data_IF_189128583978
#
_entry.id   IF_189128583978
#
_cell.length_a   1.000
_cell.length_b   1.000
_cell.length_c   1.000
_cell.angle_alpha   90.00
_cell.angle_beta   90.00
_cell.angle_gamma   90.00
#
_symmetry.space_group_name_H-M   'P 1'
#
loop_
_entity.id
_entity.type
_entity.pdbx_description
1 polymer ?
#
# COMPACT_ATOMS: atom_id res chain seq x y z
N UNK A 1 28.42 41.57 0.91
CA UNK A 1 29.01 40.16 0.63
C UNK A 1 28.50 39.06 1.55
N UNK A 2 28.86 39.37 2.39
CA UNK A 2 29.05 38.16 3.41
C UNK A 2 27.42 37.94 3.89
N UNK A 3 26.82 38.71 4.14
CA UNK A 3 25.13 38.11 4.34
C UNK A 3 24.13 37.56 3.22
N UNK A 4 24.97 37.82 1.78
CA UNK A 4 23.82 37.20 0.60
C UNK A 4 25.14 35.80 0.44
N UNK A 5 25.98 35.52 1.09
CA UNK A 5 26.70 33.79 0.96
C UNK A 5 26.07 33.58 2.02
N UNK A 6 25.91 34.20 3.44
CA UNK A 6 25.33 33.23 4.54
C UNK A 6 23.60 32.88 4.39
N UNK A 7 23.00 33.64 3.67
CA UNK A 7 21.83 33.83 2.83
C UNK A 7 21.54 32.19 2.29
N UNK A 8 22.31 32.77 1.55
CA UNK A 8 22.34 31.61 -0.22
C UNK A 8 22.42 30.11 0.65
N UNK A 9 23.50 29.96 1.74
CA UNK A 9 24.20 28.50 2.29
C UNK A 9 22.63 28.17 3.28
N UNK A 10 21.98 29.43 3.80
CA UNK A 10 20.89 28.70 4.44
C UNK A 10 19.85 28.33 3.51
N UNK A 11 19.40 28.63 2.44
CA UNK A 11 18.50 28.55 1.47
C UNK A 11 18.54 26.31 1.29
N UNK A 12 20.39 26.65 0.85
CA UNK A 12 20.47 25.37 0.11
C UNK A 12 20.20 24.11 1.55
N UNK A 13 20.69 24.62 2.93
CA UNK A 13 20.52 23.83 3.88
C UNK A 13 19.50 23.10 3.95
N UNK A 14 18.30 23.89 3.63
CA UNK A 14 16.61 24.45 3.99
C UNK A 14 15.94 23.09 2.96
N UNK A 15 16.99 23.53 1.37
CA UNK A 15 16.51 22.54 0.38
C UNK A 15 16.49 20.78 0.64
N UNK A 16 17.53 20.39 1.22
CA UNK A 16 18.31 19.07 1.88
C UNK A 16 17.77 18.64 2.85
N UNK A 17 16.44 19.17 3.27
CA UNK A 17 15.70 18.74 4.20
C UNK A 17 14.84 17.79 3.64
N UNK A 18 14.20 17.84 2.34
CA UNK A 18 13.22 17.76 1.34
C UNK A 18 13.37 16.25 1.23
N UNK A 19 13.26 15.43 2.12
CA UNK A 19 13.91 13.72 1.77
C UNK A 19 13.04 13.12 2.87
N UNK A 20 11.56 12.91 3.16
CA UNK A 20 10.92 11.78 3.94
C UNK A 20 9.12 11.87 3.46
N UNK A 21 9.23 11.64 1.98
CA UNK A 21 7.84 11.41 1.51
C UNK A 21 7.81 9.68 1.26
N UNK A 22 8.43 9.16 2.44
CA UNK A 22 7.78 7.43 1.36
C UNK A 22 6.34 7.51 1.47
N UNK A 23 5.60 6.67 0.33
CA UNK A 23 4.38 6.35 0.32
C UNK A 23 3.64 5.72 1.10
N UNK A 24 3.19 5.79 2.07
CA UNK A 24 2.29 4.98 2.65
C UNK A 24 0.75 4.45 2.46
N UNK A 25 0.73 3.17 1.84
CA UNK A 25 -0.43 2.59 1.00
C UNK A 25 -1.36 1.91 2.16
N UNK A 26 -0.66 1.40 3.40
CA UNK A 26 -1.02 0.79 4.23
C UNK A 26 -1.10 -0.62 4.15
N UNK A 27 -1.63 -1.52 4.72
CA UNK A 27 -1.70 -2.72 5.31
C UNK A 27 -2.98 -3.64 5.50
N UNK A 28 -2.86 -5.10 4.43
CA UNK A 28 -4.42 -5.91 4.87
C UNK A 28 -4.17 -6.15 6.50
N UNK A 29 -4.88 -6.68 7.22
CA UNK A 29 -4.58 -6.80 8.87
C UNK A 29 -5.14 -8.70 7.92
N UNK A 30 -4.09 -10.14 8.67
CA UNK A 30 -5.03 -11.57 8.65
C UNK A 30 -5.96 -11.40 9.43
N UNK A 31 -6.59 -12.69 8.80
CA UNK A 31 -7.57 -13.30 8.62
C UNK A 31 -7.97 -13.67 10.54
N UNK A 32 -8.42 -13.10 10.93
CA UNK A 32 -8.78 -13.71 12.36
C UNK A 32 -9.45 -14.61 12.92
N UNK A 33 -9.12 -15.54 13.84
CA UNK A 33 -10.15 -16.53 14.39
C UNK A 33 -11.60 -16.55 14.18
N UNK A 34 -11.99 -15.06 15.33
CA UNK A 34 -13.41 -14.68 15.32
C UNK A 34 -13.92 -14.29 13.93
N UNK A 35 -13.59 -13.73 13.39
CA UNK A 35 -13.31 -13.43 11.56
C UNK A 35 -13.93 -14.83 11.06
N UNK A 36 -13.11 -15.97 11.29
CA UNK A 36 -13.24 -17.35 10.21
C UNK A 36 -14.76 -17.75 10.72
N UNK A 37 -14.76 -17.92 12.26
CA UNK A 37 -15.65 -18.29 13.06
C UNK A 37 -17.30 -17.61 12.39
N UNK A 38 -16.88 -16.86 12.85
CA UNK A 38 -18.51 -15.51 12.63
C UNK A 38 -18.86 -15.70 11.78
N UNK A 39 -17.96 -15.11 10.46
CA UNK A 39 -18.21 -14.66 8.98
C UNK A 39 -19.13 -15.65 8.41
N UNK A 40 -20.06 -15.12 7.54
CA UNK A 40 -20.85 -15.98 6.41
C UNK A 40 -20.09 -16.06 4.82
N UNK A 41 -20.87 -16.57 4.22
CA UNK A 41 -19.98 -16.86 2.60
C UNK A 41 -20.41 -14.99 2.10
N UNK A 42 -21.45 -14.91 2.49
CA UNK A 42 -21.86 -13.33 2.07
C UNK A 42 -20.68 -12.89 2.36
N UNK A 43 -20.16 -12.50 3.87
CA UNK A 43 -19.33 -11.74 4.48
C UNK A 43 -18.02 -12.25 4.05
N UNK A 44 -17.60 -13.46 3.69
CA UNK A 44 -16.25 -13.16 2.77
C UNK A 44 -16.18 -12.85 1.74
N UNK A 45 -17.21 -13.05 0.87
CA UNK A 45 -17.55 -12.61 -0.46
C UNK A 45 -16.64 -10.81 -0.58
N UNK A 46 -17.43 -10.44 0.52
CA UNK A 46 -17.84 -8.80 0.43
C UNK A 46 -16.12 -8.50 1.10
N UNK A 47 -15.89 -9.19 2.03
CA UNK A 47 -14.25 -9.05 2.14
C UNK A 47 -13.08 -9.37 1.41
N UNK A 48 -13.24 -10.39 0.32
CA UNK A 48 -12.46 -10.60 -0.49
C UNK A 48 -12.95 -9.52 -1.30
N UNK A 49 -13.90 -8.78 -1.96
CA UNK A 49 -14.14 -7.31 -2.86
C UNK A 49 -13.44 -6.27 -1.77
N UNK A 50 -13.23 -6.19 -0.79
CA UNK A 50 -12.54 -5.07 0.07
C UNK A 50 -10.87 -5.36 -0.54
N UNK A 51 -10.56 -6.16 0.14
CA UNK A 51 -9.21 -6.73 -0.64
C UNK A 51 -9.01 -6.45 -1.83
N UNK A 52 -9.79 -6.96 -2.86
CA UNK A 52 -9.44 -6.50 -4.21
C UNK A 52 -9.72 -4.82 -4.78
N UNK A 53 -10.48 -4.21 -4.29
CA UNK A 53 -10.62 -2.95 -3.91
C UNK A 53 -9.33 -1.70 -3.73
N UNK A 54 -9.25 -2.38 -2.24
CA UNK A 54 -7.12 -1.91 -1.79
C UNK A 54 -6.31 -2.32 -2.52
N UNK A 55 -6.40 -3.67 -3.03
CA UNK A 55 -5.39 -3.73 -4.52
C UNK A 55 -5.61 -3.13 -5.62
N UNK A 56 -6.40 -2.56 -6.19
CA UNK A 56 -6.67 -1.69 -6.94
C UNK A 56 -5.96 -0.26 -6.81
N UNK A 57 -6.76 0.25 -5.78
CA UNK A 57 -6.57 1.27 -5.49
C UNK A 57 -4.67 1.41 -4.82
N UNK A 58 -4.07 0.70 -4.20
CA UNK A 58 -2.75 0.50 -4.47
C UNK A 58 -1.97 0.70 -5.55
N UNK A 59 -2.67 -0.40 -6.55
CA UNK A 59 -1.99 0.19 -7.82
C UNK A 59 -2.80 1.40 -8.99
N UNK A 60 -3.24 2.14 -8.69
CA UNK A 60 -3.89 3.10 -8.98
C UNK A 60 -2.85 4.65 -8.55
N UNK A 61 -2.86 4.19 -7.27
CA UNK A 61 -2.20 5.27 -6.68
C UNK A 61 -0.44 5.26 -6.99
N UNK A 62 0.17 3.94 -7.15
CA UNK A 62 1.39 3.94 -7.75
C UNK A 62 1.54 4.01 -9.19
N UNK A 63 0.60 4.01 -9.68
CA UNK A 63 0.94 4.67 -11.38
C UNK A 63 0.85 6.62 -11.50
N UNK A 64 0.36 7.11 -10.59
CA UNK A 64 0.28 9.14 -10.57
C UNK A 64 0.80 9.53 -9.76
N UNK A 65 2.42 9.30 -9.72
CA UNK A 65 3.08 9.95 -8.70
C UNK A 65 4.31 10.73 -9.88
N UNK A 66 3.55 12.12 -10.25
CA UNK A 66 4.50 12.63 -11.21
C UNK A 66 5.79 13.22 -10.11
N UNK A 67 5.75 12.97 -9.11
CA UNK A 67 7.16 13.00 -7.95
C UNK A 67 8.24 11.18 -8.44
N UNK A 68 7.72 10.47 -9.15
CA UNK A 68 8.26 9.55 -9.16
C UNK A 68 8.89 9.50 -10.68
N UNK A 69 8.66 10.53 -11.39
CA UNK A 69 9.46 10.97 -12.52
C UNK A 69 10.85 11.08 -11.78
N UNK A 70 11.08 11.98 -10.51
CA UNK A 70 11.75 12.78 -10.00
C UNK A 70 12.60 12.09 -9.00
N UNK A 71 11.70 10.72 -8.60
CA UNK A 71 12.59 10.09 -7.85
C UNK A 71 12.81 8.53 -8.29
N UNK A 72 12.72 8.38 -9.34
CA UNK A 72 13.41 7.12 -10.07
C UNK A 72 14.99 8.24 -10.80
N UNK A 73 14.67 9.14 -10.40
CA UNK A 73 16.34 9.59 -10.63
C UNK A 73 16.98 9.83 -9.34
N UNK A 74 16.59 8.91 -8.07
CA UNK A 74 17.63 9.08 -6.89
C UNK A 74 17.10 8.49 -5.88
N UNK A 75 17.07 7.13 -5.33
CA UNK A 75 17.11 6.36 -3.50
C UNK A 75 15.69 6.31 -3.45
N UNK A 76 14.62 6.88 -3.69
CA UNK A 76 13.56 7.27 -3.06
C UNK A 76 12.61 6.78 -3.87
N UNK A 77 12.52 5.66 -4.89
CA UNK A 77 11.81 4.45 -5.91
C UNK A 77 11.89 3.13 -5.51
N UNK A 78 13.00 3.11 -4.31
CA UNK A 78 13.32 1.65 -4.13
C UNK A 78 12.30 1.59 -2.66
N UNK A 79 12.48 2.48 -1.79
CA UNK A 79 11.72 2.78 -0.87
C UNK A 79 9.77 2.98 -1.27
N UNK A 80 9.57 3.46 -2.33
CA UNK A 80 8.23 3.23 -3.13
C UNK A 80 7.69 1.76 -3.31
N UNK A 81 8.76 1.51 -4.27
CA UNK A 81 8.04 0.03 -4.18
C UNK A 81 8.01 -0.62 -3.23
N UNK A 82 9.35 -0.71 -2.42
CA UNK A 82 8.95 -1.63 -1.68
C UNK A 82 7.96 -1.24 -0.77
N UNK A 83 7.55 -0.33 -0.18
CA UNK A 83 5.92 -0.26 -0.03
C UNK A 83 5.14 -0.54 -0.37
N UNK A 84 5.42 -1.01 -1.71
CA UNK A 84 4.03 -0.72 -2.58
C UNK A 84 4.10 -2.37 -2.23
N UNK A 85 5.21 -3.22 -2.45
CA UNK A 85 5.44 -4.86 -2.46
C UNK A 85 4.34 -5.38 -1.20
N UNK A 86 5.24 -4.55 -0.16
CA UNK A 86 4.59 -5.20 1.17
C UNK A 86 2.91 -4.90 1.23
N UNK A 87 2.34 -3.97 0.63
CA UNK A 87 1.23 -3.83 0.70
C UNK A 87 0.40 -4.92 -0.03
N UNK A 88 0.87 -4.82 -1.20
CA UNK A 88 0.31 -5.81 -2.05
C UNK A 88 0.26 -7.37 -1.50
N UNK A 89 1.60 -7.63 -0.74
CA UNK A 89 2.12 -9.14 0.26
C UNK A 89 0.76 -8.70 0.76
N UNK A 90 0.42 -8.18 1.69
CA UNK A 90 -0.21 -7.92 2.57
C UNK A 90 -1.93 -8.61 2.09
N UNK A 91 -1.98 -7.65 1.56
CA UNK A 91 -3.39 -8.37 0.59
C UNK A 91 -3.54 -8.99 -0.24
N UNK A 92 -2.40 -9.98 -0.46
CA UNK A 92 -2.46 -11.07 -1.21
C UNK A 92 -2.20 -12.46 -0.21
N UNK A 93 -2.28 -12.19 1.00
CA UNK A 93 -2.11 -12.76 2.73
C UNK A 93 -3.71 -12.83 2.26
N UNK A 94 -4.03 -11.59 3.00
CA UNK A 94 -5.74 -12.01 3.26
C UNK A 94 -6.35 -12.49 2.56
N UNK A 95 -6.10 -12.15 1.32
CA UNK A 95 -7.29 -12.75 -0.18
C UNK A 95 -7.34 -14.50 0.23
N UNK A 96 -5.97 -14.81 0.28
CA UNK A 96 -5.56 -16.31 0.13
C UNK A 96 -6.49 -16.95 1.70
N UNK A 97 -6.47 -16.36 2.72
CA UNK A 97 -6.83 -16.68 4.21
C UNK A 97 -8.39 -16.47 3.95
N UNK A 98 -8.99 -15.63 3.10
CA UNK A 98 -10.34 -15.46 3.07
C UNK A 98 -10.74 -16.62 1.95
N UNK A 99 -10.14 -16.80 0.90
CA UNK A 99 -10.78 -17.66 -0.20
C UNK A 99 -10.85 -18.70 0.29
N UNK A 100 -9.81 -19.52 1.26
CA UNK A 100 -9.27 -20.97 2.31
C UNK A 100 -10.22 -21.17 3.62
N UNK A 101 -11.44 -20.02 3.40
CA UNK A 101 -12.27 -20.33 4.47
C UNK A 101 -13.44 -20.43 3.96
N UNK A 102 -13.81 -19.75 2.97
CA UNK A 102 -14.82 -19.55 2.26
C UNK A 102 -14.90 -21.01 1.45
N UNK A 103 -13.80 -21.31 1.23
CA UNK A 103 -13.89 -23.23 0.43
C UNK A 103 -13.64 -24.26 1.34
N UNK A 104 -13.21 -24.01 2.96
CA UNK A 104 -13.90 -24.75 3.61
C UNK A 104 -15.03 -24.53 4.32
N UNK A 105 -15.75 -24.26 4.18
CA UNK A 105 -17.52 -23.79 4.72
C UNK A 105 -18.00 -24.09 3.33
N UNK A 106 -17.36 -24.77 2.01
CA UNK A 106 -18.15 -24.65 1.42
C UNK A 106 -19.52 -24.30 0.77
N UNK A 107 -19.14 -22.63 0.91
CA UNK A 107 -19.42 -22.03 0.12
C UNK A 107 -19.66 -21.85 -1.36
N UNK A 108 -20.46 -21.61 -2.00
CA UNK A 108 -21.27 -21.42 -3.41
C UNK A 108 -20.59 -20.62 -4.28
N UNK A 109 -19.85 -21.04 -5.08
CA UNK A 109 -19.14 -20.28 -6.28
C UNK A 109 -20.03 -19.23 -6.82
N UNK A 110 -20.44 -18.04 -5.96
CA UNK A 110 -20.48 -16.81 -6.60
C UNK A 110 -19.93 -16.31 -7.61
N UNK A 111 -19.71 -15.93 -8.69
CA UNK A 111 -18.96 -15.45 -9.66
C UNK A 111 -18.66 -13.79 -9.11
N UNK A 112 -18.06 -12.98 -8.22
CA UNK A 112 -17.47 -11.73 -7.79
C UNK A 112 -16.78 -11.67 -9.39
#
# INVERSE_FOLDING_TARGET
MKHKVLLASSVLVLLSIQGCATKTYGRQGSLTSYEKDSMTCREFDLEIAKVNGFTEHVNKESKFSGRDVLAILGDFGIGNSLEKSAALESANKRAEQLRAQRDAKKCATNPV
#
